data_IF_210176196146
#
_entry.id   IF_210176196146
#
_cell.length_a   1.000
_cell.length_b   1.000
_cell.length_c   1.000
_cell.angle_alpha   90.00
_cell.angle_beta   90.00
_cell.angle_gamma   90.00
#
_symmetry.space_group_name_H-M   'P 1'
#
loop_
_entity.id
_entity.type
_entity.pdbx_description
1 polymer ?
#
# COMPACT_ATOMS: atom_id res chain seq x y z
N UNK A 1 -12.88 41.68 34.82
CA UNK A 1 -13.57 40.62 34.62
C UNK A 1 -13.50 40.39 33.21
N UNK A 2 -12.58 39.60 32.60
CA UNK A 2 -12.30 39.05 31.92
C UNK A 2 -13.26 37.88 30.85
N UNK A 3 -13.66 38.01 30.11
CA UNK A 3 -14.92 37.32 29.67
C UNK A 3 -13.90 35.94 28.36
N UNK A 4 -13.76 35.15 28.54
CA UNK A 4 -13.06 34.03 28.45
C UNK A 4 -14.38 33.40 26.79
N UNK A 5 -14.25 34.05 26.07
CA UNK A 5 -15.34 33.27 25.14
C UNK A 5 -14.43 31.97 24.65
N UNK A 6 -14.73 30.77 25.42
CA UNK A 6 -15.09 29.56 25.01
C UNK A 6 -15.48 29.20 23.25
N UNK A 7 -14.44 29.23 22.12
CA UNK A 7 -14.88 28.93 20.45
C UNK A 7 -14.81 27.47 20.99
N UNK A 8 -16.59 26.97 20.98
CA UNK A 8 -16.26 25.37 20.77
C UNK A 8 -16.20 25.49 19.28
N UNK A 9 -15.65 24.46 18.81
CA UNK A 9 -15.27 24.17 17.83
C UNK A 9 -13.94 23.30 17.54
N UNK A 10 -13.50 22.30 18.13
CA UNK A 10 -12.82 21.09 17.78
C UNK A 10 -13.36 20.38 16.51
N UNK A 11 -13.10 21.36 15.67
CA UNK A 11 -13.14 20.50 13.82
C UNK A 11 -12.53 19.64 14.07
N UNK A 12 -11.94 17.92 14.80
CA UNK A 12 -11.64 17.29 14.75
C UNK A 12 -10.85 17.03 13.13
N UNK A 13 -10.07 17.61 12.65
CA UNK A 13 -9.34 17.77 11.66
C UNK A 13 -9.32 16.56 11.02
N UNK A 14 -10.26 16.36 9.62
CA UNK A 14 -10.19 15.08 8.76
C UNK A 14 -9.02 15.08 8.24
N UNK A 15 -8.17 13.50 8.65
CA UNK A 15 -7.21 12.99 8.17
C UNK A 15 -7.47 13.24 6.65
N UNK A 16 -5.76 13.60 5.82
CA UNK A 16 -6.10 13.87 4.61
C UNK A 16 -5.89 12.10 4.09
N UNK A 17 -6.24 12.01 2.34
CA UNK A 17 -5.99 11.23 1.40
C UNK A 17 -4.29 10.48 1.92
N UNK A 18 -3.42 11.31 1.39
CA UNK A 18 -1.99 10.74 1.85
C UNK A 18 -1.69 10.15 3.34
N UNK A 19 -2.86 10.93 4.34
CA UNK A 19 -2.62 10.32 5.81
C UNK A 19 -2.75 8.89 5.30
N UNK A 20 -3.84 8.89 5.19
CA UNK A 20 -4.66 7.10 5.38
C UNK A 20 -3.63 6.56 4.33
N UNK A 21 -2.97 6.64 3.44
CA UNK A 21 -2.37 5.97 2.29
C UNK A 21 -1.09 5.55 2.75
N UNK A 22 -0.19 6.79 3.78
CA UNK A 22 0.97 6.60 4.37
C UNK A 22 0.39 5.31 5.48
N UNK A 23 -0.51 5.48 6.38
CA UNK A 23 -1.03 4.24 6.98
C UNK A 23 -0.97 2.82 6.21
N UNK A 24 -1.59 2.82 5.47
CA UNK A 24 -1.26 1.58 4.28
C UNK A 24 -0.11 1.30 4.23
N UNK A 25 0.48 2.02 3.46
CA UNK A 25 2.36 2.11 3.29
C UNK A 25 3.06 1.54 4.69
N UNK A 26 2.57 1.95 5.99
CA UNK A 26 2.99 1.60 6.98
C UNK A 26 2.56 -0.28 7.21
N UNK A 27 1.71 -0.13 6.86
CA UNK A 27 1.37 -1.42 6.98
C UNK A 27 1.96 -2.67 6.38
N UNK A 28 1.82 -2.22 4.89
CA UNK A 28 2.76 -2.93 3.65
C UNK A 28 3.95 -3.53 4.08
N UNK A 29 4.52 -2.39 5.32
CA UNK A 29 6.24 -2.82 5.43
C UNK A 29 6.22 -3.61 6.32
N UNK A 30 4.98 -4.00 7.42
CA UNK A 30 5.14 -5.02 8.09
C UNK A 30 5.43 -6.70 7.26
N UNK A 31 5.20 -6.65 6.05
CA UNK A 31 5.20 -7.58 5.51
C UNK A 31 7.23 -8.02 4.38
N UNK A 32 7.91 -7.14 4.74
CA UNK A 32 9.14 -7.06 4.56
C UNK A 32 9.59 -8.35 4.45
N UNK A 33 10.13 -9.03 3.48
CA UNK A 33 10.81 -10.34 3.71
C UNK A 33 10.15 -11.30 3.17
N UNK A 34 8.66 -11.34 3.57
CA UNK A 34 7.46 -11.98 3.52
C UNK A 34 6.98 -12.73 1.90
N UNK A 35 6.82 -11.39 1.46
CA UNK A 35 6.00 -11.89 0.65
C UNK A 35 6.21 -12.41 -0.97
N UNK A 36 7.46 -12.28 -1.03
CA UNK A 36 8.17 -12.85 -2.08
C UNK A 36 7.64 -14.21 -3.17
N UNK A 37 7.23 -14.36 -4.19
CA UNK A 37 7.50 -13.08 -5.11
C UNK A 37 6.37 -12.26 -5.59
N UNK A 38 5.52 -11.96 -4.72
CA UNK A 38 4.29 -11.59 -4.71
C UNK A 38 4.68 -9.47 -3.95
N UNK A 39 4.55 -8.86 -4.50
CA UNK A 39 4.36 -7.41 -3.64
C UNK A 39 4.15 -7.05 -2.57
N UNK A 40 4.70 -6.51 -1.44
CA UNK A 40 3.89 -5.65 -0.68
C UNK A 40 2.90 -4.85 -0.76
N UNK A 41 1.69 -5.23 -0.18
CA UNK A 41 0.68 -4.28 -0.20
C UNK A 41 -0.21 -4.08 1.24
N UNK A 42 -0.66 -2.67 1.58
CA UNK A 42 -1.77 -2.50 2.23
C UNK A 42 -2.55 -1.92 1.96
N UNK A 43 -3.61 -2.14 3.14
CA UNK A 43 -5.16 -1.13 2.89
C UNK A 43 -5.81 -0.73 4.24
N UNK A 44 -6.22 0.17 3.81
CA UNK A 44 -7.05 0.95 5.08
C UNK A 44 -8.49 1.36 4.75
N UNK A 45 -9.41 0.99 5.27
CA UNK A 45 -10.86 1.48 4.94
C UNK A 45 -11.21 2.61 5.78
N UNK A 46 -11.80 3.26 5.50
CA UNK A 46 -12.26 4.47 5.96
C UNK A 46 -13.70 4.88 5.85
N UNK A 47 -14.85 4.88 7.03
CA UNK A 47 -16.20 5.40 7.04
C UNK A 47 -15.94 6.86 6.71
N UNK A 48 -17.32 6.81 6.99
CA UNK A 48 -17.94 8.80 5.78
C UNK A 48 -17.71 10.05 7.37
N UNK A 49 -17.39 9.43 8.53
CA UNK A 49 -17.03 10.20 8.91
C UNK A 49 -15.33 10.27 9.38
N UNK A 50 -14.63 9.36 8.78
CA UNK A 50 -12.80 9.67 9.08
C UNK A 50 -12.73 8.24 9.33
N UNK A 51 -13.40 7.68 10.30
CA UNK A 51 -12.71 6.85 11.01
C UNK A 51 -12.37 5.61 10.53
N UNK A 52 -11.01 5.13 10.91
CA UNK A 52 -10.27 3.70 10.47
C UNK A 52 -11.09 2.28 10.49
N UNK A 53 -12.15 1.73 9.77
CA UNK A 53 -12.70 0.42 9.94
C UNK A 53 -12.25 -0.64 9.87
N UNK A 54 -11.51 -0.87 8.97
CA UNK A 54 -10.40 -2.02 8.95
C UNK A 54 -8.93 -1.46 7.99
N UNK A 55 -8.35 -2.79 8.64
CA UNK A 55 -6.63 -2.52 8.47
C UNK A 55 -6.47 -3.77 7.66
N UNK A 56 -5.19 -4.18 7.07
CA UNK A 56 -4.59 -5.03 6.34
C UNK A 56 -3.62 -5.08 5.56
N UNK A 57 -2.90 -6.05 5.91
CA UNK A 57 -1.88 -5.97 4.64
C UNK A 57 -1.68 -7.25 4.02
N UNK A 58 -0.76 -7.80 2.78
CA UNK A 58 -0.62 -8.68 2.69
C UNK A 58 0.40 -9.63 3.40
N UNK A 59 0.50 -10.23 4.04
CA UNK A 59 0.95 -10.97 4.77
C UNK A 59 2.04 -11.88 4.36
N UNK A 60 1.76 -13.10 3.08
CA UNK A 60 2.88 -13.79 3.20
C UNK A 60 1.96 -14.13 1.60
N UNK A 61 3.06 -15.13 0.41
CA UNK A 61 2.70 -15.11 -0.95
C UNK A 61 1.52 -16.76 -0.75
N UNK A 62 0.51 -16.38 -1.43
CA UNK A 62 -0.36 -17.27 -1.50
C UNK A 62 -1.56 -17.65 -0.33
N UNK A 63 -1.53 -16.66 0.87
CA UNK A 63 -2.33 -15.94 1.86
C UNK A 63 -3.27 -14.72 1.10
N UNK A 64 -4.44 -13.80 2.09
CA UNK A 64 -5.03 -12.98 1.30
C UNK A 64 -4.72 -11.62 1.35
N UNK A 65 -5.17 -11.18 0.38
CA UNK A 65 -4.60 -9.74 -0.20
C UNK A 65 -5.17 -9.17 1.11
N UNK A 66 -4.01 -7.56 0.81
CA UNK A 66 -4.23 -6.68 1.95
C UNK A 66 -5.86 -6.17 1.50
N UNK A 67 -6.13 -6.11 1.03
CA UNK A 67 -8.03 -5.45 0.89
C UNK A 67 -8.86 -6.97 1.37
N UNK A 68 -8.15 -7.83 1.06
CA UNK A 68 -9.01 -9.07 1.92
C UNK A 68 -9.20 -8.81 3.40
N UNK A 69 -8.11 -8.77 3.73
CA UNK A 69 -8.26 -8.91 5.46
C UNK A 69 -8.67 -7.15 5.91
N UNK A 70 -8.26 -6.33 5.26
CA UNK A 70 -8.81 -4.83 5.63
C UNK A 70 -10.43 -5.06 5.49
N UNK A 71 -11.19 -5.87 4.68
CA UNK A 71 -13.00 -6.18 4.59
C UNK A 71 -12.94 -6.90 5.39
N UNK A 72 -12.60 -8.16 5.96
CA UNK A 72 -12.51 -8.51 7.13
C UNK A 72 -12.79 -7.99 8.19
N UNK A 73 -11.86 -6.80 8.88
CA UNK A 73 -11.95 -6.26 9.60
C UNK A 73 -13.24 -5.49 9.50
N UNK A 74 -13.10 -4.70 9.03
CA UNK A 74 -13.86 -3.47 8.48
C UNK A 74 -15.40 -4.16 8.58
N UNK A 75 -15.94 -5.43 8.00
CA UNK A 75 -17.23 -6.07 8.20
C UNK A 75 -18.13 -5.29 7.23
N UNK A 76 -19.46 -4.80 8.33
CA UNK A 76 -20.82 -4.15 7.82
C UNK A 76 -20.08 -2.64 7.44
N UNK A 77 -19.11 -2.30 7.99
CA UNK A 77 -18.70 -0.78 7.95
C UNK A 77 -18.31 -0.64 6.82
N UNK A 78 -17.62 -1.44 5.79
CA UNK A 78 -16.99 -0.90 4.52
C UNK A 78 -17.90 -0.56 3.90
N UNK A 79 -19.29 -0.51 3.67
CA UNK A 79 -20.47 0.12 2.67
C UNK A 79 -20.38 1.51 3.27
N UNK A 80 -20.02 1.92 1.44
CA UNK A 80 -19.92 3.35 1.26
C UNK A 80 -18.58 3.79 1.97
N UNK A 81 -17.54 2.73 2.67
CA UNK A 81 -16.76 3.76 2.80
C UNK A 81 -15.71 4.13 1.68
N UNK A 82 -14.67 4.75 1.80
CA UNK A 82 -13.02 4.78 1.17
C UNK A 82 -12.11 3.49 1.50
N UNK A 83 -11.90 3.26 0.53
CA UNK A 83 -10.51 2.14 0.68
C UNK A 83 -9.57 2.78 -0.04
N UNK A 84 -8.11 2.53 1.02
CA UNK A 84 -7.04 3.44 0.34
C UNK A 84 -5.99 1.74 0.41
N UNK A 85 -5.79 1.64 -0.73
CA UNK A 85 -4.39 0.30 -1.23
C UNK A 85 -3.15 0.94 -1.59
N UNK A 86 -2.23 0.40 -1.54
CA UNK A 86 -0.64 0.84 -2.02
C UNK A 86 -0.85 0.60 -3.18
N UNK A 87 -1.12 -0.92 -3.70
CA UNK A 87 -0.85 -1.08 -5.23
C UNK A 87 -2.18 -1.46 -6.09
N UNK A 88 -2.47 -1.12 -7.04
CA UNK A 88 -3.89 -1.84 -7.78
C UNK A 88 -4.32 -3.21 -7.36
N UNK A 89 -5.80 -2.70 -7.06
CA UNK A 89 -6.33 -4.11 -6.24
C UNK A 89 -6.61 -5.64 -7.88
N UNK A 90 -5.97 -6.53 -7.62
CA UNK A 90 -6.13 -7.74 -8.64
C UNK A 90 -7.47 -7.65 -9.59
N UNK A 91 -7.14 -7.93 -11.00
CA UNK A 91 -8.89 -8.22 -11.21
C UNK A 91 -8.79 -9.91 -11.56
N UNK A 92 -7.28 -10.28 -11.83
CA UNK A 92 -7.29 -11.55 -12.38
C UNK A 92 -7.64 -12.86 -10.87
N UNK A 93 -8.61 -14.21 -11.14
CA UNK A 93 -8.69 -15.31 -10.48
C UNK A 93 -7.23 -15.95 -10.18
N UNK A 94 -6.56 -15.46 -8.84
CA UNK A 94 -5.43 -16.73 -8.76
C UNK A 94 -5.99 -17.36 -8.08
N UNK A 95 -4.92 -17.90 -6.28
CA UNK A 95 -5.53 -18.55 -5.67
C UNK A 95 -6.75 -18.19 -4.42
N UNK A 96 -6.96 -16.76 -4.53
CA UNK A 96 -7.70 -16.02 -4.37
C UNK A 96 -8.73 -15.18 -5.31
N UNK A 97 -9.83 -15.00 -5.20
CA UNK A 97 -11.01 -14.61 -5.87
C UNK A 97 -10.13 -12.58 -6.02
N UNK A 98 -10.73 -12.54 -7.47
CA UNK A 98 -9.87 -10.92 -7.62
C UNK A 98 -10.18 -9.91 -6.51
N UNK A 99 -9.38 -8.97 -5.96
CA UNK A 99 -9.76 -7.76 -5.22
C UNK A 99 -10.94 -7.35 -5.11
N UNK A 100 -10.73 -6.59 -7.03
CA UNK A 100 -11.54 -5.27 -7.24
C UNK A 100 -12.74 -5.98 -6.88
N UNK A 101 -13.74 -7.07 -7.25
CA UNK A 101 -14.77 -8.08 -6.80
C UNK A 101 -15.14 -8.35 -5.54
N UNK A 102 -13.70 -7.89 -4.55
CA UNK A 102 -14.24 -8.59 -3.41
C UNK A 102 -14.60 -6.65 -2.69
N UNK A 103 -13.88 -5.50 -3.18
CA UNK A 103 -14.02 -4.16 -2.95
C UNK A 103 -15.72 -3.97 -3.23
N UNK A 104 -15.97 -4.02 -4.42
CA UNK A 104 -17.18 -4.19 -5.02
C UNK A 104 -18.34 -4.72 -4.75
N UNK A 105 -18.41 -6.03 -4.05
CA UNK A 105 -19.27 -6.57 -3.42
C UNK A 105 -19.44 -6.26 -2.07
N UNK A 106 -18.16 -6.02 -1.20
CA UNK A 106 -18.34 -5.40 -0.13
C UNK A 106 -19.39 -3.88 0.05
N UNK A 107 -19.56 -3.26 -1.11
CA UNK A 107 -19.92 -1.52 -1.07
C UNK A 107 -19.25 -0.43 -1.11
N UNK A 108 -18.05 -0.72 -1.36
CA UNK A 108 -17.04 0.15 -0.95
C UNK A 108 -17.25 1.51 -1.69
N UNK A 109 -17.47 2.53 -1.81
CA UNK A 109 -17.86 3.90 -2.15
C UNK A 109 -16.95 4.30 -3.46
N UNK A 110 -15.98 4.51 -2.86
CA UNK A 110 -14.40 5.35 -3.05
C UNK A 110 -12.58 4.21 -3.09
N UNK A 111 -12.77 3.80 -4.04
CA UNK A 111 -10.98 3.36 -4.01
C UNK A 111 -9.72 4.29 -4.24
N UNK A 112 -8.82 4.59 -3.12
CA UNK A 112 -7.85 5.35 -3.85
C UNK A 112 -6.83 4.59 -3.87
N UNK A 113 -5.80 4.84 -4.84
CA UNK A 113 -4.37 4.06 -5.29
C UNK A 113 -3.46 4.42 -5.04
N UNK A 114 -2.43 3.98 -4.63
CA UNK A 114 -0.95 4.56 -4.46
C UNK A 114 -0.18 4.65 -6.17
N UNK A 115 -0.23 3.47 -6.80
CA UNK A 115 0.07 3.22 -8.21
C UNK A 115 -0.17 2.22 -8.75
N UNK A 116 -0.18 2.04 -9.78
CA UNK A 116 -0.96 0.88 -10.58
C UNK A 116 0.27 -0.74 -11.05
N UNK A 117 -0.60 -1.35 -10.84
CA UNK A 117 0.06 -2.57 -11.15
C UNK A 117 1.31 -2.51 -12.54
N UNK A 118 2.43 -2.51 -12.11
CA UNK A 118 3.59 -2.73 -13.29
C UNK A 118 3.22 -3.72 -14.22
N UNK A 119 2.71 -5.05 -14.08
CA UNK A 119 2.59 -5.72 -15.07
C UNK A 119 1.30 -5.51 -16.07
N UNK A 120 2.14 -5.43 -16.92
CA UNK A 120 1.18 -4.68 -18.53
C UNK A 120 -0.09 -5.63 -18.97
N UNK A 121 -0.22 -7.44 -18.16
CA UNK A 121 -1.28 -8.07 -18.09
C UNK A 121 -2.56 -7.73 -17.57
N UNK A 122 -2.21 -6.78 -16.69
CA UNK A 122 -2.91 -6.50 -15.03
C UNK A 122 -3.26 -4.91 -15.32
N UNK A 123 -2.39 -4.41 -15.72
CA UNK A 123 -2.35 -2.53 -15.73
C UNK A 123 -3.92 -2.21 -16.12
N UNK A 124 -4.00 -1.41 -14.81
CA UNK A 124 -5.81 -0.33 -15.53
C UNK A 124 -6.83 -1.39 -15.21
N UNK A 125 -6.88 -2.82 -15.86
CA UNK A 125 -8.16 -3.78 -15.53
C UNK A 125 -8.64 -3.92 -14.12
N UNK A 126 -7.94 -3.61 -12.85
CA UNK A 126 -8.53 -3.22 -11.51
C UNK A 126 -9.61 -2.22 -11.65
N UNK A 127 -8.50 -1.51 -11.96
CA UNK A 127 -9.35 0.09 -11.92
C UNK A 127 -10.66 0.22 -12.42
N UNK A 128 -10.45 0.19 -13.73
CA UNK A 128 -11.56 -0.50 -14.87
C UNK A 128 -12.87 -1.03 -14.68
N UNK A 129 -12.40 -2.24 -13.75
CA UNK A 129 -13.61 -3.14 -13.19
C UNK A 129 -14.48 -1.84 -12.14
N UNK A 130 -13.49 -1.60 -11.22
CA UNK A 130 -13.85 -0.74 -9.78
C UNK A 130 -15.11 0.18 -11.16
N UNK A 131 -14.60 0.88 -11.71
CA UNK A 131 -15.67 1.96 -12.26
C UNK A 131 -17.05 1.92 -12.81
N UNK A 132 -16.68 0.48 -13.44
CA UNK A 132 -17.44 0.32 -14.14
C UNK A 132 -18.81 -0.27 -13.04
N UNK A 133 -18.36 -0.83 -12.05
CA UNK A 133 -19.14 -1.44 -11.06
C UNK A 133 -19.90 0.41 -10.15
N UNK A 134 -19.14 1.56 -10.63
CA UNK A 134 -20.21 2.68 -10.07
C UNK A 134 -19.19 3.13 -8.77
N UNK A 135 -17.95 2.95 -8.49
CA UNK A 135 -16.85 3.22 -7.34
C UNK A 135 -16.12 4.16 -8.26
N UNK A 136 -16.03 5.22 -7.17
CA UNK A 136 -14.82 6.50 -7.52
C UNK A 136 -13.63 5.59 -7.68
N UNK A 137 -13.14 6.12 -8.44
CA UNK A 137 -11.51 5.71 -8.17
C UNK A 137 -11.04 6.96 -8.61
N UNK A 138 -9.48 6.87 -7.15
CA UNK A 138 -8.27 8.29 -7.36
C UNK A 138 -6.85 7.34 -7.62
N UNK A 139 -6.18 8.04 -8.12
CA UNK A 139 -4.98 7.26 -8.41
C UNK A 139 -4.12 8.50 -8.04
N UNK A 140 -2.60 7.84 -7.47
CA UNK A 140 -1.42 8.15 -7.67
C UNK A 140 -0.58 9.08 -6.24
N UNK A 141 -1.68 8.97 -4.85
CA UNK A 141 -1.28 9.29 -3.84
C UNK A 141 -0.51 8.61 -3.08
N UNK A 142 0.68 9.36 -2.76
CA UNK A 142 1.92 8.71 -2.27
C UNK A 142 2.18 8.01 -3.27
N UNK A 143 2.50 7.71 -4.68
CA UNK A 143 2.94 6.90 -5.67
C UNK A 143 4.47 6.63 -5.16
N UNK A 144 5.17 7.75 -4.94
CA UNK A 144 6.90 7.55 -5.22
C UNK A 144 7.18 6.52 -4.06
N UNK A 145 6.44 6.73 -3.20
CA UNK A 145 6.48 5.74 -1.60
C UNK A 145 6.10 4.74 -2.08
N UNK A 146 5.05 4.39 -2.48
CA UNK A 146 4.34 3.10 -2.99
C UNK A 146 5.59 1.77 -4.23
N UNK A 147 5.82 2.90 -4.84
CA UNK A 147 7.04 2.33 -6.27
C UNK A 147 8.54 2.24 -5.54
N UNK A 148 9.08 2.66 -4.35
CA UNK A 148 10.27 2.75 -3.48
C UNK A 148 9.54 1.63 -2.53
N UNK A 149 8.65 1.16 -2.10
CA UNK A 149 8.57 0.31 -1.17
C UNK A 149 8.39 -0.90 -2.23
N UNK A 150 8.22 -1.32 -3.27
CA UNK A 150 8.47 -2.59 -3.94
C UNK A 150 8.84 -2.18 -5.23
N UNK A 151 10.40 -1.92 -5.10
CA UNK A 151 11.18 -1.36 -6.24
C UNK A 151 11.21 -2.43 -6.78
N UNK A 152 12.13 -3.54 -6.17
CA UNK A 152 12.25 -5.07 -6.95
C UNK A 152 11.51 -5.71 -7.43
N UNK A 153 10.15 -5.76 -6.66
CA UNK A 153 8.96 -6.65 -7.31
C UNK A 153 9.11 -5.24 -8.61
N UNK A 154 8.63 -4.10 -8.95
CA UNK A 154 8.72 -3.36 -10.14
C UNK A 154 9.65 -3.63 -11.01
N UNK A 155 10.82 -3.81 -10.35
CA UNK A 155 12.29 -3.76 -11.31
C UNK A 155 12.47 -5.09 -12.35
N UNK A 156 11.72 -6.32 -11.27
CA UNK A 156 11.56 -7.73 -11.80
C UNK A 156 10.68 -7.75 -12.84
N UNK A 157 9.18 -7.62 -12.76
CA UNK A 157 8.18 -7.33 -13.75
C UNK A 157 8.43 -6.55 -14.90
N UNK A 158 8.91 -5.35 -15.10
CA UNK A 158 9.14 -4.30 -15.84
C UNK A 158 10.41 -4.30 -16.52
N UNK A 159 11.55 -5.19 -15.99
CA UNK A 159 12.97 -4.98 -16.50
C UNK A 159 13.79 -6.63 -16.84
N UNK A 160 13.03 -7.92 -16.09
CA UNK A 160 13.26 -9.09 -16.48
C UNK A 160 14.40 -9.09 -15.78
N UNK A 161 14.76 -8.42 -14.59
CA UNK A 161 15.83 -8.72 -14.28
C UNK A 161 15.94 -8.06 -12.55
N UNK A 162 16.77 -9.39 -12.37
CA UNK A 162 17.07 -8.80 -10.69
C UNK A 162 17.02 -7.50 -10.14
N UNK A 163 16.61 -7.22 -9.14
CA UNK A 163 17.08 -5.83 -8.18
C UNK A 163 18.53 -6.37 -7.58
N UNK A 164 19.67 -5.76 -7.90
CA UNK A 164 20.74 -6.10 -7.25
C UNK A 164 20.94 -5.15 -5.79
N UNK A 165 21.62 -5.09 -5.10
CA UNK A 165 21.58 -4.51 -3.83
C UNK A 165 23.63 -5.14 -3.43
N UNK A 166 24.07 -3.45 -3.48
CA UNK A 166 25.53 -3.87 -3.17
C UNK A 166 25.95 -3.29 -1.51
N UNK A 167 25.84 -4.09 -0.63
CA UNK A 167 26.40 -3.97 0.66
C UNK A 167 27.76 -3.79 0.67
N UNK A 168 28.29 -2.79 1.19
CA UNK A 168 29.91 -2.93 1.34
C UNK A 168 30.53 -2.26 2.73
N UNK A 169 31.31 -2.33 3.10
CA UNK A 169 32.16 -1.39 4.12
C UNK A 169 33.71 -0.65 3.76
N UNK A 170 33.67 0.18 3.85
CA UNK A 170 34.99 1.01 3.62
C UNK A 170 35.39 2.14 4.29
N UNK A 171 36.67 2.69 4.21
CA UNK A 171 37.27 3.81 4.92
C UNK A 171 36.20 4.78 4.34
N UNK A 172 37.13 6.16 5.05
CA UNK A 172 36.50 6.91 4.85
C UNK A 172 36.97 7.70 3.44
N UNK A 173 38.48 6.84 2.93
CA UNK A 173 39.14 7.36 1.57
C UNK A 173 38.89 5.91 0.94
N UNK A 174 38.06 5.76 0.95
CA UNK A 174 37.12 4.27 0.01
C UNK A 174 37.87 3.06 -0.10
N UNK A 175 38.91 2.86 1.02
CA UNK A 175 39.59 1.46 0.80
C UNK A 175 38.75 0.37 1.53
N UNK A 176 38.61 -0.95 0.82
CA UNK A 176 37.53 -1.67 1.66
C UNK A 176 38.83 -2.34 2.47
N UNK A 177 40.06 -2.76 1.95
CA UNK A 177 41.09 -3.63 3.01
C UNK A 177 42.42 -2.67 3.15
N UNK A 178 43.00 -3.10 3.92
CA UNK A 178 44.74 -2.56 4.50
C UNK A 178 45.36 -3.15 2.75
N UNK A 179 46.14 -2.66 2.37
CA UNK A 179 47.53 -2.87 1.08
C UNK A 179 47.74 -4.71 1.34
N UNK A 180 47.55 -5.13 2.31
CA UNK A 180 47.68 -6.67 2.69
C UNK A 180 46.90 -7.26 2.66
N UNK A 181 45.27 -6.96 2.49
CA UNK A 181 44.21 -7.59 2.24
C UNK A 181 43.28 -7.92 3.74
N UNK A 182 43.85 -7.34 4.68
CA UNK A 182 43.10 -7.52 6.04
C UNK A 182 42.31 -6.12 6.45
N UNK A 183 40.96 -6.84 6.75
CA UNK A 183 39.84 -6.15 6.90
C UNK A 183 38.63 -6.03 7.69
N UNK A 184 39.79 -6.65 8.70
CA UNK A 184 38.95 -7.12 10.15
C UNK A 184 38.58 -6.23 10.90
N UNK A 185 38.24 -4.87 11.03
CA UNK A 185 38.03 -4.00 11.36
C UNK A 185 37.73 -2.47 10.38
N UNK A 186 37.00 -3.26 9.42
CA UNK A 186 36.60 -1.44 8.50
C UNK A 186 35.02 -2.44 8.59
#
# INVERSE_FOLDING_TARGET
MRFFILLEGDILARMTDEAYMQRALELALQAEGNTSPNPMVGCVIVDAEGNIVGEGYHHKAGEPHAEVNALAEAKQMAQGATAYVTLEPCAHYGRTGPCCVALARAGIGKVVVACLDPNPKVAGQGLEYLRLQGIEVVTGVCEKEAKRLNERFFTWITKQRPFITLKYAMTLDGKIATATGDSKWI
#
